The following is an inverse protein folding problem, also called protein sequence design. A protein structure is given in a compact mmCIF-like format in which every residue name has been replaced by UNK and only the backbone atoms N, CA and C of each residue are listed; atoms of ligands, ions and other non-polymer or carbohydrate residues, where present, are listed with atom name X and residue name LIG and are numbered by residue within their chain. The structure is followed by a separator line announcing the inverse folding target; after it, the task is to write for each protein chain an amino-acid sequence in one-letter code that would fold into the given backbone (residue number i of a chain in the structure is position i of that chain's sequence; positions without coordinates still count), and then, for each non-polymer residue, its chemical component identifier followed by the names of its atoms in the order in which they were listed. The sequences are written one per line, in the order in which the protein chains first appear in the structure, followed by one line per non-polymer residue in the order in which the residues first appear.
data_IF_431763542367
#
_entry.id   IF_431763542367
#
_cell.length_a   1.000
_cell.length_b   1.000
_cell.length_c   1.000
_cell.angle_alpha   90.00
_cell.angle_beta   90.00
_cell.angle_gamma   90.00
#
_symmetry.space_group_name_H-M   'P 1'
#
loop_
_entity.id
_entity.type
_entity.pdbx_description
1 polymer ?
#
# COMPACT_ATOMS: atom_id res chain seq x y z
N UNK A 1 -7.89 -15.50 66.93
CA UNK A 1 -7.03 -14.56 67.06
C UNK A 1 -7.13 -13.43 66.19
N UNK A 2 -7.85 -12.45 66.17
CA UNK A 2 -7.56 -11.19 67.12
C UNK A 2 -5.95 -10.79 66.98
N UNK A 3 -5.79 -9.51 65.99
CA UNK A 3 -5.37 -8.32 66.21
C UNK A 3 -5.79 -7.23 64.92
N UNK A 4 -6.13 -6.19 65.57
CA UNK A 4 -6.43 -4.69 64.60
C UNK A 4 -5.18 -4.03 65.33
N UNK A 5 -4.83 -2.82 64.43
CA UNK A 5 -4.66 -1.78 65.10
C UNK A 5 -4.37 -0.64 63.46
N UNK A 6 -4.99 0.29 63.20
CA UNK A 6 -5.52 1.80 63.34
C UNK A 6 -4.05 2.72 62.73
N UNK A 7 -4.78 2.98 61.45
CA UNK A 7 -4.55 4.41 61.15
C UNK A 7 -3.82 5.54 61.65
N UNK A 8 -2.98 5.88 60.66
CA UNK A 8 -3.04 7.88 60.80
C UNK A 8 -3.34 8.62 59.45
N UNK A 9 -4.06 9.37 59.28
CA UNK A 9 -4.19 10.28 58.52
C UNK A 9 -2.96 11.52 58.30
N UNK A 10 -2.62 11.68 57.11
CA UNK A 10 -1.69 12.81 56.75
C UNK A 10 -2.80 13.94 55.98
N UNK A 11 -3.68 14.53 55.81
CA UNK A 11 -3.96 15.54 55.09
C UNK A 11 -2.96 16.85 54.49
N UNK A 12 -2.73 16.59 53.33
CA UNK A 12 -2.17 17.83 52.45
C UNK A 12 -2.59 18.06 51.70
N UNK A 13 -3.45 19.28 51.93
CA UNK A 13 -4.08 20.12 50.28
C UNK A 13 -3.12 21.49 50.46
N UNK A 14 -1.97 21.19 49.02
CA UNK A 14 -1.56 22.24 48.21
C UNK A 14 -2.62 22.05 46.73
N UNK A 15 -3.05 22.68 46.53
CA UNK A 15 -3.86 23.53 45.30
C UNK A 15 -3.11 23.99 44.27
N UNK A 16 -2.78 23.85 42.72
CA UNK A 16 -2.51 24.76 42.44
C UNK A 16 -2.68 24.65 40.71
N UNK A 17 -3.61 25.52 40.56
CA UNK A 17 -3.87 25.77 39.22
C UNK A 17 -4.15 25.24 37.51
N UNK A 18 -5.48 24.62 37.51
CA UNK A 18 -6.01 24.41 36.26
C UNK A 18 -5.23 24.87 35.55
N UNK A 19 -4.31 24.20 34.66
CA UNK A 19 -3.68 24.95 33.43
C UNK A 19 -4.42 23.77 32.00
N UNK A 20 -6.10 24.08 32.13
CA UNK A 20 -6.55 23.19 31.11
C UNK A 20 -6.29 23.94 29.90
N UNK A 21 -4.78 23.20 28.96
CA UNK A 21 -5.12 24.23 27.62
C UNK A 21 -5.90 22.67 26.91
N UNK A 22 -7.02 23.21 26.92
CA UNK A 22 -7.41 22.82 25.50
C UNK A 22 -7.18 22.84 24.51
N UNK A 23 -6.27 21.96 24.23
CA UNK A 23 -5.66 21.60 23.04
C UNK A 23 -6.68 20.51 22.10
N UNK A 24 -7.34 21.80 21.11
CA UNK A 24 -8.43 21.09 20.17
C UNK A 24 -7.73 20.23 19.60
N UNK A 25 -8.04 18.67 19.63
CA UNK A 25 -7.45 17.15 19.13
C UNK A 25 -7.08 18.21 17.41
N UNK A 26 -5.83 18.37 17.06
CA UNK A 26 -5.24 18.44 16.15
C UNK A 26 -6.35 18.09 14.69
N UNK A 27 -6.91 18.39 13.95
CA UNK A 27 -7.60 18.58 12.76
C UNK A 27 -6.61 17.28 12.55
N UNK A 28 -7.31 16.17 11.62
CA UNK A 28 -6.29 15.59 11.23
C UNK A 28 -5.98 15.80 9.85
N UNK A 29 -4.71 16.37 9.76
CA UNK A 29 -4.44 17.16 8.38
C UNK A 29 -4.51 15.82 7.47
N UNK A 30 -6.25 15.63 6.96
CA UNK A 30 -6.07 15.17 5.74
C UNK A 30 -5.58 15.52 4.74
N UNK A 31 -4.37 15.83 4.16
CA UNK A 31 -3.28 15.81 2.85
C UNK A 31 -3.85 15.22 1.91
N UNK A 32 -4.98 15.50 1.06
CA UNK A 32 -5.43 15.56 -0.01
C UNK A 32 -4.72 14.36 -0.89
N UNK A 33 -5.04 12.53 -1.02
CA UNK A 33 -3.75 12.39 -2.05
C UNK A 33 -3.49 12.51 -2.85
N UNK A 34 -2.08 12.56 -3.11
CA UNK A 34 -1.14 13.27 -3.81
C UNK A 34 -1.64 12.23 -5.10
N UNK A 35 -1.18 13.26 -6.33
CA UNK A 35 -1.86 12.64 -7.69
C UNK A 35 -0.48 11.83 -8.03
N UNK A 36 -0.71 10.77 -8.95
CA UNK A 36 0.50 9.71 -8.98
C UNK A 36 0.94 10.49 -9.91
N UNK A 37 1.33 11.44 -10.36
CA UNK A 37 2.05 12.54 -11.74
C UNK A 37 2.75 13.50 -10.68
N UNK A 38 2.38 13.55 -9.79
CA UNK A 38 3.30 14.43 -8.55
C UNK A 38 4.00 13.49 -7.55
N UNK A 39 4.33 12.26 -7.94
CA UNK A 39 5.25 11.15 -7.00
C UNK A 39 6.63 11.70 -7.96
N UNK A 40 7.54 11.58 -6.68
CA UNK A 40 8.83 11.97 -7.56
C UNK A 40 9.88 10.71 -6.96
N UNK A 41 9.93 9.26 -8.11
CA UNK A 41 10.66 8.49 -7.45
C UNK A 41 11.93 8.10 -7.52
N UNK A 42 12.23 9.53 -7.85
CA UNK A 42 13.75 9.46 -7.07
C UNK A 42 14.31 10.18 -5.69
N UNK A 43 13.62 10.97 -5.38
CA UNK A 43 13.64 11.44 -3.79
C UNK A 43 12.75 10.42 -2.79
N UNK A 44 11.69 9.87 -3.53
CA UNK A 44 11.57 8.67 -2.23
C UNK A 44 12.10 7.43 -2.07
N UNK A 45 11.83 7.30 -0.88
CA UNK A 45 12.65 5.75 -0.08
C UNK A 45 11.26 4.93 0.27
N UNK A 46 11.37 4.24 -0.25
CA UNK A 46 10.03 3.44 0.29
C UNK A 46 10.65 1.97 0.89
N UNK A 47 10.30 1.78 2.20
CA UNK A 47 10.15 0.71 2.94
C UNK A 47 10.13 -0.60 2.41
N UNK A 48 10.62 -1.85 2.73
CA UNK A 48 11.14 -2.99 2.12
C UNK A 48 10.84 -4.07 3.41
N UNK A 49 10.04 -4.22 3.72
CA UNK A 49 8.99 -4.82 4.89
C UNK A 49 7.13 -5.02 4.46
N UNK A 50 6.76 -5.71 5.95
CA UNK A 50 5.48 -5.77 5.63
C UNK A 50 4.45 -4.90 5.87
N UNK A 51 3.97 -4.29 5.16
CA UNK A 51 3.12 -3.04 4.81
C UNK A 51 1.17 -2.95 5.07
N UNK A 52 1.13 -3.93 5.24
CA UNK A 52 -0.43 -4.14 4.63
C UNK A 52 -1.24 -2.82 5.50
N UNK A 53 -1.03 -3.25 6.95
CA UNK A 53 -1.15 -2.11 7.87
C UNK A 53 -0.75 -0.77 7.85
N UNK A 54 0.17 -0.49 6.91
CA UNK A 54 0.25 0.65 6.58
C UNK A 54 -0.31 1.12 5.24
N UNK A 55 -1.06 0.62 4.55
CA UNK A 55 -2.01 1.06 3.51
C UNK A 55 -3.30 1.71 4.21
N UNK A 56 -3.85 2.67 4.12
CA UNK A 56 -4.56 3.72 4.71
C UNK A 56 -5.99 3.26 4.22
N UNK A 57 -6.62 2.46 5.44
CA UNK A 57 -8.15 1.53 5.20
C UNK A 57 -8.94 2.64 3.87
N UNK A 58 -8.83 3.95 3.79
CA UNK A 58 -10.02 4.91 2.96
C UNK A 58 -9.11 4.58 1.71
N UNK A 59 -7.84 4.30 1.06
CA UNK A 59 -7.35 4.32 0.40
C UNK A 59 -7.40 2.95 -0.45
N UNK A 60 -7.36 1.96 0.38
CA UNK A 60 -8.25 0.12 0.08
C UNK A 60 -9.53 0.40 -0.40
N UNK A 61 -10.55 1.13 0.42
CA UNK A 61 -11.95 1.33 0.25
C UNK A 61 -12.66 2.23 -1.28
N UNK A 62 -11.74 3.21 -0.99
CA UNK A 62 -11.60 3.77 -2.81
C UNK A 62 -11.04 2.94 -3.72
N UNK A 63 -9.81 1.98 -3.75
CA UNK A 63 -9.61 1.18 -4.60
C UNK A 63 -10.68 0.12 -4.87
N UNK A 64 -11.26 -0.34 -3.64
CA UNK A 64 -12.35 -1.39 -4.02
C UNK A 64 -13.89 -0.73 -4.37
N UNK A 65 -14.05 0.23 -3.96
CA UNK A 65 -15.27 0.95 -4.42
C UNK A 65 -16.43 0.46 -2.99
N UNK A 66 -15.91 -0.08 -2.34
CA UNK A 66 -16.69 -0.79 -1.11
C UNK A 66 -15.58 -1.09 0.27
N UNK A 67 -16.20 -1.60 1.49
CA UNK A 67 -15.54 -2.53 2.73
C UNK A 67 -14.66 -3.45 1.98
N UNK A 68 -13.07 -3.38 2.53
CA UNK A 68 -12.84 -4.65 2.37
C UNK A 68 -12.94 -5.97 2.90
N UNK A 69 -12.46 -6.83 2.18
CA UNK A 69 -12.73 -8.44 3.15
C UNK A 69 -10.84 -8.43 3.93
N UNK A 70 -10.84 -9.54 5.16
CA UNK A 70 -9.61 -9.30 5.12
C UNK A 70 -8.27 -9.65 4.59
N UNK A 71 -7.13 -9.10 4.46
CA UNK A 71 -6.42 -9.16 3.30
C UNK A 71 -5.48 -10.34 3.61
N UNK A 72 -5.61 -10.92 1.88
CA UNK A 72 -4.56 -11.87 1.87
C UNK A 72 -3.22 -11.79 1.94
N UNK A 73 -1.86 -11.82 2.75
CA UNK A 73 -0.93 -11.31 2.77
C UNK A 73 0.68 -12.59 2.59
N UNK A 74 1.48 -12.19 2.08
CA UNK A 74 2.73 -12.57 1.86
C UNK A 74 4.12 -12.00 2.02
N UNK A 75 5.02 -13.03 2.62
CA UNK A 75 6.68 -12.24 3.25
C UNK A 75 7.22 -13.02 2.14
N UNK A 76 8.74 -12.64 2.50
CA UNK A 76 9.38 -13.03 1.23
C UNK A 76 9.76 -14.49 2.09
N UNK A 77 9.45 -15.54 0.97
CA UNK A 77 9.75 -17.26 1.28
C UNK A 77 7.95 -17.74 1.36
N UNK A 78 7.52 -16.68 1.10
CA UNK A 78 5.87 -17.48 1.26
C UNK A 78 5.54 -18.02 -0.14
N UNK A 79 4.90 -18.80 -0.28
CA UNK A 79 3.83 -19.20 -1.50
C UNK A 79 3.04 -17.93 -1.99
N UNK A 80 2.92 -17.24 -3.00
CA UNK A 80 2.14 -16.15 -3.56
C UNK A 80 0.65 -16.70 -4.04
N UNK A 81 -0.25 -15.66 -2.91
CA UNK A 81 -1.91 -15.93 -3.51
C UNK A 81 -1.95 -16.02 -4.48
N UNK A 82 -3.18 -17.38 -5.19
CA UNK A 82 -3.45 -17.35 -6.76
C UNK A 82 -2.16 -17.62 -7.34
N UNK A 83 -0.85 -17.80 -7.18
CA UNK A 83 0.44 -18.18 -7.38
C UNK A 83 0.08 -19.31 -7.80
N UNK A 84 0.96 -20.21 -9.15
CA UNK A 84 0.81 -21.49 -9.43
C UNK A 84 1.48 -22.46 -8.15
N UNK A 85 1.54 -23.80 -8.53
CA UNK A 85 2.44 -24.46 -7.21
C UNK A 85 3.70 -24.43 -7.92
N UNK A 86 4.15 -23.62 -6.51
CA UNK A 86 5.83 -23.34 -6.50
C UNK A 86 5.88 -22.29 -6.66
N UNK A 87 5.14 -21.33 -6.32
CA UNK A 87 5.61 -19.93 -6.74
C UNK A 87 5.82 -19.09 -5.43
N UNK A 88 7.09 -19.38 -4.52
CA UNK A 88 7.27 -18.75 -3.54
C UNK A 88 7.96 -17.35 -3.87
N UNK A 89 7.63 -16.59 -3.31
CA UNK A 89 7.66 -15.34 -3.86
C UNK A 89 8.97 -14.77 -2.77
N UNK A 90 9.59 -13.38 -3.68
CA UNK A 90 10.72 -12.48 -3.07
C UNK A 90 10.18 -11.23 -3.02
N UNK A 91 9.01 -11.75 -2.56
CA UNK A 91 8.36 -9.99 -2.06
C UNK A 91 8.08 -10.02 -1.07
N UNK A 92 7.50 -8.56 -0.58
CA UNK A 92 6.36 -8.45 0.58
C UNK A 92 4.74 -8.06 -0.80
N UNK A 93 4.13 -8.59 0.16
CA UNK A 93 2.49 -8.29 -0.69
C UNK A 93 1.48 -8.03 -0.26
N UNK A 94 0.27 -8.04 -0.36
CA UNK A 94 -0.69 -7.62 0.21
C UNK A 94 -1.62 -7.65 -0.70
N UNK A 95 -3.28 -8.33 -0.66
CA UNK A 95 -4.26 -8.72 -1.66
C UNK A 95 -5.17 -8.01 -0.66
N UNK A 96 -6.37 -7.07 -1.37
CA UNK A 96 -7.18 -6.59 -0.88
C UNK A 96 -8.77 -7.26 -1.57
N UNK A 97 -9.87 -8.14 -1.23
CA UNK A 97 -10.88 -8.08 -1.95
C UNK A 97 -12.30 -7.67 -1.58
N UNK A 98 -12.92 -7.01 -2.49
CA UNK A 98 -14.45 -6.96 -1.99
C UNK A 98 -15.44 -8.03 -2.27
N UNK A 99 -16.59 -7.61 -1.71
CA UNK A 99 -17.67 -8.52 -1.94
C UNK A 99 -17.71 -8.56 -3.49
N UNK A 100 -18.03 -7.92 -3.75
CA UNK A 100 -17.90 -7.67 -5.79
C UNK A 100 -17.07 -8.72 -6.52
N UNK A 101 -15.78 -8.81 -6.08
CA UNK A 101 -14.66 -8.99 -6.88
C UNK A 101 -14.02 -8.49 -7.34
N UNK A 102 -13.69 -7.29 -6.99
CA UNK A 102 -13.24 -6.22 -6.95
C UNK A 102 -11.48 -6.65 -6.23
N UNK A 103 -10.46 -6.37 -7.02
CA UNK A 103 -8.75 -6.46 -5.93
C UNK A 103 -7.91 -5.45 -6.21
N UNK A 104 -7.65 -5.43 -5.72
CA UNK A 104 -6.50 -4.38 -5.23
C UNK A 104 -5.29 -5.11 -4.64
N UNK A 105 -3.94 -4.84 -5.04
CA UNK A 105 -3.28 -5.80 -4.76
C UNK A 105 -1.62 -4.03 -4.97
N UNK A 106 -0.88 -4.86 -4.01
CA UNK A 106 0.72 -4.39 -4.32
C UNK A 106 1.47 -4.99 -3.13
N UNK A 107 3.10 -4.78 -4.00
CA UNK A 107 4.01 -5.61 -3.52
C UNK A 107 5.35 -5.29 -3.78
N UNK A 108 6.05 -5.28 -2.95
CA UNK A 108 7.64 -4.56 -2.97
C UNK A 108 8.53 -5.92 -2.71
N UNK A 109 9.68 -5.84 -4.04
CA UNK A 109 10.62 -7.03 -3.56
C UNK A 109 11.43 -6.35 -2.25
N UNK A 110 11.58 -8.11 -1.77
CA UNK A 110 12.11 -7.65 -0.53
C UNK A 110 13.98 -7.26 -0.26
N UNK A 111 14.51 -7.39 -1.42
CA UNK A 111 15.76 -7.16 -1.99
C UNK A 111 16.14 -6.04 -2.69
N UNK A 112 17.05 -5.52 -2.56
CA UNK A 112 17.45 -3.90 -3.82
C UNK A 112 16.82 -4.37 -5.41
N UNK A 113 16.93 -3.55 -5.85
CA UNK A 113 16.75 -3.83 -7.10
C UNK A 113 17.30 -2.90 -8.00
N UNK A 114 19.02 -3.61 -9.17
CA UNK A 114 19.51 -2.88 -10.00
C UNK A 114 18.53 -2.49 -11.10
N UNK A 115 19.01 -1.02 -11.74
CA UNK A 115 17.86 -1.04 -12.96
C UNK A 115 18.38 -1.45 -14.12
N UNK A 116 19.06 -2.87 -14.35
CA UNK A 116 19.78 -3.63 -14.98
C UNK A 116 18.64 -4.86 -15.08
N UNK A 117 17.83 -4.92 -13.88
CA UNK A 117 17.48 -5.95 -13.38
C UNK A 117 15.69 -5.69 -13.71
N UNK A 118 15.56 -4.74 -13.29
CA UNK A 118 14.19 -3.69 -13.10
C UNK A 118 13.94 -3.76 -14.91
N UNK A 119 14.90 -3.10 -15.52
CA UNK A 119 14.68 -3.20 -17.29
C UNK A 119 14.09 -4.60 -17.71
N UNK A 120 14.48 -5.70 -17.09
CA UNK A 120 14.30 -7.16 -17.65
C UNK A 120 12.86 -7.63 -17.28
N UNK A 121 12.57 -6.96 -15.86
CA UNK A 121 11.11 -7.18 -15.15
C UNK A 121 9.82 -6.36 -16.46
N UNK A 122 10.52 -5.34 -17.02
CA UNK A 122 9.84 -4.39 -18.04
C UNK A 122 9.78 -5.09 -19.20
N UNK A 123 10.69 -5.42 -19.76
CA UNK A 123 10.40 -5.95 -21.18
C UNK A 123 9.88 -7.50 -21.06
N UNK A 124 10.06 -7.95 -19.44
CA UNK A 124 8.61 -9.05 -19.77
C UNK A 124 7.37 -8.98 -19.57
N UNK A 125 7.05 -7.80 -18.63
CA UNK A 125 5.90 -7.72 -18.97
C UNK A 125 5.58 -7.06 -20.11
N UNK A 126 5.93 -6.37 -20.94
CA UNK A 126 6.10 -5.70 -22.38
C UNK A 126 5.52 -6.95 -23.49
N UNK A 127 5.64 -8.51 -23.00
CA UNK A 127 6.04 -9.66 -23.69
C UNK A 127 4.53 -10.28 -23.45
N UNK A 128 3.98 -9.88 -22.23
CA UNK A 128 2.41 -10.55 -21.76
C UNK A 128 1.71 -10.66 -22.58
N UNK A 129 0.91 -11.78 -23.47
CA UNK A 129 0.12 -11.55 -23.87
C UNK A 129 -1.14 -11.28 -23.85
N UNK A 130 -2.18 -10.36 -24.59
CA UNK A 130 -3.48 -9.95 -23.48
C UNK A 130 -2.82 -8.81 -22.73
N UNK A 131 -1.59 -8.21 -23.20
CA UNK A 131 -1.63 -7.05 -21.97
C UNK A 131 -1.21 -6.14 -22.93
N UNK A 132 -0.88 -4.61 -22.76
CA UNK A 132 -0.04 -3.52 -23.36
C UNK A 132 0.78 -2.70 -22.50
N UNK A 133 1.17 -2.09 -22.68
CA UNK A 133 2.27 -1.59 -21.70
C UNK A 133 2.96 -0.21 -22.30
N UNK A 134 2.62 0.77 -21.28
CA UNK A 134 3.27 2.60 -21.11
C UNK A 134 4.10 3.18 -20.50
N UNK A 135 4.52 4.16 -20.08
CA UNK A 135 5.35 4.32 -19.28
C UNK A 135 4.39 4.89 -18.03
N UNK A 136 5.40 4.42 -17.14
CA UNK A 136 4.69 4.84 -15.65
C UNK A 136 5.00 6.10 -15.06
N UNK A 137 3.72 6.48 -14.29
CA UNK A 137 4.50 7.56 -13.09
C UNK A 137 5.50 7.21 -12.33
N UNK A 138 5.85 6.12 -12.10
CA UNK A 138 7.00 5.19 -10.93
C UNK A 138 8.46 5.64 -12.07
N UNK A 139 9.37 5.55 -11.30
CA UNK A 139 10.41 5.97 -11.55
C UNK A 139 11.40 4.67 -12.82
N UNK A 140 12.12 5.37 -13.27
CA UNK A 140 12.79 4.22 -14.57
C UNK A 140 14.16 3.60 -14.17
N UNK A 141 14.09 2.18 -14.67
CA UNK A 141 13.25 2.05 -15.65
C UNK A 141 11.31 1.90 -14.47
N UNK A 142 10.27 1.85 -15.55
CA UNK A 142 9.27 1.56 -14.84
C UNK A 142 8.20 1.72 -16.15
N UNK A 143 6.60 1.12 -15.82
CA UNK A 143 5.27 0.64 -17.05
C UNK A 143 4.02 1.09 -15.91
N UNK A 144 2.97 1.20 -16.86
CA UNK A 144 2.14 0.99 -16.51
C UNK A 144 1.67 -0.09 -17.58
N UNK A 145 0.86 -0.67 -16.93
CA UNK A 145 0.24 -2.24 -17.74
C UNK A 145 -1.00 -2.23 -17.34
N UNK A 146 -1.68 -2.61 -18.73
CA UNK A 146 -3.42 -2.67 -18.88
C UNK A 146 -3.55 -4.04 -19.70
N UNK A 147 -4.33 -4.91 -19.21
CA UNK A 147 -4.41 -6.41 -19.17
C UNK A 147 -5.80 -7.21 -19.55
N UNK A 148 -6.34 -7.35 -20.62
CA UNK A 148 -7.61 -8.24 -20.28
C UNK A 148 -7.45 -9.58 -19.36
N UNK A 149 -8.60 -9.67 -18.56
CA UNK A 149 -8.96 -10.46 -17.24
C UNK A 149 -10.17 -11.55 -17.85
N UNK A 150 -9.97 -12.60 -16.96
CA UNK A 150 -11.39 -13.63 -16.78
C UNK A 150 -12.61 -13.01 -16.84
N UNK A 151 -13.73 -12.90 -17.26
CA UNK A 151 -14.83 -12.99 -16.91
C UNK A 151 -15.26 -11.50 -17.78
N UNK A 152 -14.56 -10.33 -18.43
CA UNK A 152 -14.77 -9.21 -19.25
C UNK A 152 -14.10 -8.43 -17.68
N UNK A 153 -13.07 -8.49 -16.81
CA UNK A 153 -12.07 -7.92 -15.60
C UNK A 153 -11.34 -7.25 -16.78
N UNK A 154 -10.72 -6.14 -16.02
CA UNK A 154 -9.41 -5.24 -16.22
C UNK A 154 -8.13 -5.01 -15.61
N UNK A 155 -7.32 -4.85 -15.71
CA UNK A 155 -6.53 -5.19 -14.94
C UNK A 155 -5.36 -4.07 -15.54
N UNK A 156 -4.83 -3.04 -14.29
CA UNK A 156 -4.47 -1.95 -14.26
C UNK A 156 -2.78 -2.30 -13.39
N UNK A 157 -2.13 -1.85 -13.75
CA UNK A 157 -0.72 -2.23 -13.00
C UNK A 157 0.60 -1.47 -13.35
N UNK A 158 0.74 -0.22 -12.24
CA UNK A 158 2.11 0.74 -12.16
C UNK A 158 2.25 -0.38 -11.40
N UNK A 159 4.23 -0.82 -12.03
CA UNK A 159 5.07 -1.48 -11.70
C UNK A 159 6.79 -0.40 -12.06
N UNK A 160 7.69 0.07 -11.09
CA UNK A 160 8.56 0.85 -11.42
C UNK A 160 9.84 0.74 -10.04
N UNK A 161 10.95 1.26 -10.20
CA UNK A 161 12.03 2.09 -9.63
C UNK A 161 11.27 3.11 -8.64
N UNK A 162 11.71 3.28 -7.34
CA UNK A 162 11.78 4.01 -6.27
C UNK A 162 13.40 3.98 -5.44
N UNK A 163 14.08 4.74 -6.14
CA UNK A 163 15.50 4.02 -5.65
C UNK A 163 16.12 2.93 -6.20
N UNK A 164 16.52 2.39 -4.99
CA UNK A 164 16.70 0.86 -5.40
C UNK A 164 15.41 -0.19 -5.08
N UNK A 165 14.09 0.46 -4.82
CA UNK A 165 13.44 -0.25 -4.49
C UNK A 165 11.62 -0.52 -5.56
N UNK A 166 11.63 -1.93 -6.05
CA UNK A 166 10.86 -1.99 -6.89
C UNK A 166 9.04 -2.22 -6.39
N UNK A 167 8.81 -1.10 -6.90
CA UNK A 167 7.00 -1.08 -6.26
C UNK A 167 6.47 -1.78 -7.13
N UNK A 168 5.06 -2.50 -7.55
CA UNK A 168 4.28 -3.07 -8.12
C UNK A 168 2.82 -2.92 -7.29
N UNK A 169 1.89 -2.38 -7.66
CA UNK A 169 0.68 -2.03 -7.47
C UNK A 169 -0.33 -2.58 -8.86
N UNK A 170 -1.75 -2.95 -8.46
CA UNK A 170 -2.99 -3.35 -9.63
C UNK A 170 -4.07 -2.89 -8.81
N UNK A 171 -4.91 -2.94 -9.79
CA UNK A 171 -6.44 -2.85 -9.02
C UNK A 171 -7.07 -3.77 -10.69
N UNK A 172 -7.72 -4.63 -10.39
CA UNK A 172 -8.66 -5.92 -10.92
C UNK A 172 -10.01 -5.40 -11.23
N UNK A 173 -11.05 -5.11 -11.74
CA UNK A 173 -12.60 -5.16 -11.87
C UNK A 173 -12.94 -4.80 -13.26
N UNK A 174 -14.14 -5.12 -13.72
CA UNK A 174 -15.07 -5.08 -14.45
C UNK A 174 -15.42 -3.56 -15.37
N UNK A 175 -15.23 -2.65 -15.41
CA UNK A 175 -15.03 -1.62 -16.17
C UNK A 175 -14.61 -1.23 -17.28
N UNK A 176 -14.51 0.31 -17.79
CA UNK A 176 -14.00 0.38 -18.98
C UNK A 176 -12.13 0.81 -18.32
N UNK A 177 -11.32 0.58 -19.44
CA UNK A 177 -10.16 0.52 -19.13
C UNK A 177 -9.69 2.25 -18.67
N UNK A 178 -10.38 3.54 -19.20
CA UNK A 178 -10.31 4.15 -18.71
C UNK A 178 -10.53 4.38 -17.08
N UNK A 179 -11.33 4.25 -16.63
CA UNK A 179 -11.90 3.67 -15.20
C UNK A 179 -10.80 2.94 -13.97
N UNK A 180 -10.74 1.95 -14.78
CA UNK A 180 -9.52 0.63 -14.11
C UNK A 180 -7.99 1.37 -13.81
N UNK A 181 -7.74 2.49 -15.09
CA UNK A 181 -6.52 3.25 -15.11
C UNK A 181 -6.59 4.12 -13.91
N UNK A 182 -7.82 5.04 -14.18
CA UNK A 182 -7.92 5.79 -12.83
C UNK A 182 -7.52 5.60 -11.39
N UNK A 183 -8.69 4.39 -11.51
CA UNK A 183 -8.36 3.59 -10.28
C UNK A 183 -6.88 3.35 -9.82
N UNK A 184 -6.38 2.58 -10.77
CA UNK A 184 -5.33 1.85 -10.34
C UNK A 184 -3.89 2.98 -10.13
N UNK A 185 -4.48 4.58 -10.67
CA UNK A 185 -3.65 5.92 -10.58
C UNK A 185 -3.33 6.07 -8.84
N UNK A 186 -4.79 6.16 -8.16
CA UNK A 186 -5.23 6.78 -7.46
C UNK A 186 -4.76 5.64 -5.86
N UNK A 187 -4.76 4.31 -6.37
CA UNK A 187 -4.41 3.51 -5.65
C UNK A 187 -2.84 3.23 -5.38
N UNK A 188 -1.89 2.93 -6.68
CA UNK A 188 -0.79 3.29 -6.74
C UNK A 188 -0.08 4.02 -5.70
N UNK A 189 -0.60 5.73 -5.86
CA UNK A 189 -0.16 7.08 -5.43
C UNK A 189 0.09 6.53 -3.44
N UNK A 190 -1.41 6.35 -3.55
CA UNK A 190 -1.57 5.87 -1.83
C UNK A 190 -0.90 5.08 -1.09
N UNK A 191 -0.37 3.88 -2.09
CA UNK A 191 0.58 2.67 -1.46
C UNK A 191 1.84 3.50 -1.62
N UNK A 192 2.58 3.83 -2.53
CA UNK A 192 3.95 4.47 -2.67
C UNK A 192 4.27 5.29 -1.81
N UNK A 193 2.96 6.42 -1.06
CA UNK A 193 2.66 7.67 -0.36
C UNK A 193 2.77 6.94 0.64
N UNK A 194 2.54 5.65 0.98
CA UNK A 194 2.29 4.74 2.84
C UNK A 194 3.62 4.42 3.04
N UNK A 195 4.33 3.94 1.98
CA UNK A 195 5.83 3.26 2.67
C UNK A 195 7.20 4.49 1.96
N UNK A 196 6.30 5.53 1.90
CA UNK A 196 7.67 6.99 1.98
C UNK A 196 8.08 7.04 3.21
N UNK A 197 9.34 6.95 3.30
CA UNK A 197 10.28 7.69 4.66
C UNK A 197 10.65 8.65 4.03
N UNK A 198 10.65 9.31 3.46
CA UNK A 198 12.27 10.38 2.70
C UNK A 198 11.35 11.86 3.82
N UNK A 199 9.89 11.71 4.58
CA UNK A 199 9.40 12.00 4.92
C UNK A 199 9.72 13.75 6.56
#
# INVERSE_FOLDING_TARGET
MRTRRLVTLALVAVTVLAGCSDGDPAAPVSSAPRAIKDLDPASMSLVRVEFCDLVPVAAVRTALGSEPRTPDEWRNGDPIPGGGPGGIGHEFGCSWTSPAGRIARAWVFARPIAPAYARTLVRAAGRKTGCTTTASAFGEPGLLQSCSGPGKSLVARHAGLFQDTWLSCEVTQTSTRKAVTARADAWCSAVASALDTSK
#
